data_IF_682426525743
#
_entry.id   IF_682426525743
#
_cell.length_a   1.000
_cell.length_b   1.000
_cell.length_c   1.000
_cell.angle_alpha   90.00
_cell.angle_beta   90.00
_cell.angle_gamma   90.00
#
_symmetry.space_group_name_H-M   'P 1'
#
loop_
_entity.id
_entity.type
_entity.pdbx_description
1 polymer ?
#
# COMPACT_ATOMS: atom_id res chain seq x y z
N UNK A 1 -0.21 -17.55 -0.28
CA UNK A 1 -1.65 -18.54 -0.38
C UNK A 1 -1.99 -18.11 -2.04
N UNK A 2 -1.73 -18.82 -3.25
CA UNK A 2 -1.45 -18.68 -4.93
C UNK A 2 -2.81 -18.35 -5.42
N UNK A 3 -2.97 -16.78 -5.52
CA UNK A 3 -4.05 -16.35 -6.08
C UNK A 3 -4.42 -16.97 -7.55
N UNK A 4 -5.24 -18.30 -7.52
CA UNK A 4 -5.85 -18.34 -8.76
C UNK A 4 -6.70 -17.77 -9.60
N UNK A 5 -5.98 -16.84 -11.04
CA UNK A 5 -6.82 -16.28 -11.61
C UNK A 5 -7.56 -16.85 -13.26
N UNK A 6 -8.57 -17.42 -13.06
CA UNK A 6 -9.07 -18.19 -13.96
C UNK A 6 -9.13 -16.99 -15.54
N UNK A 7 -8.46 -16.95 -16.41
CA UNK A 7 -8.43 -16.34 -17.73
C UNK A 7 -9.30 -17.15 -18.78
N UNK A 8 -10.22 -16.78 -19.53
CA UNK A 8 -10.95 -17.50 -20.62
C UNK A 8 -10.09 -17.27 -21.88
N UNK A 9 -9.37 -17.75 -22.62
CA UNK A 9 -9.14 -17.24 -24.15
C UNK A 9 -9.80 -17.71 -25.30
N UNK A 10 -10.50 -17.08 -26.17
CA UNK A 10 -11.05 -17.99 -27.02
C UNK A 10 -9.80 -18.46 -28.16
N UNK A 11 -9.98 -19.82 -28.42
CA UNK A 11 -9.44 -20.23 -29.39
C UNK A 11 -10.35 -20.49 -30.71
N UNK A 12 -9.86 -19.59 -31.53
CA UNK A 12 -10.34 -19.93 -33.21
C UNK A 12 -10.17 -21.12 -33.16
N UNK A 13 -11.02 -22.02 -33.69
CA UNK A 13 -11.37 -23.29 -34.60
C UNK A 13 -11.42 -23.25 -36.12
N UNK A 14 -10.08 -23.41 -36.88
CA UNK A 14 -9.93 -23.27 -38.25
C UNK A 14 -11.46 -24.24 -39.04
N UNK A 15 -11.55 -23.67 -39.88
CA UNK A 15 -13.15 -23.85 -40.69
C UNK A 15 -13.48 -25.43 -40.74
N UNK A 16 -14.62 -26.22 -41.04
CA UNK A 16 -14.85 -27.32 -41.04
C UNK A 16 -15.00 -27.52 -42.63
N UNK A 17 -14.76 -28.19 -43.44
CA UNK A 17 -14.68 -28.54 -44.81
C UNK A 17 -15.56 -28.38 -45.55
N UNK A 18 -17.07 -28.27 -44.89
CA UNK A 18 -18.40 -28.59 -45.58
C UNK A 18 -18.98 -27.16 -45.03
N UNK A 19 -18.80 -26.19 -45.59
CA UNK A 19 -19.74 -24.69 -46.45
C UNK A 19 -20.52 -23.70 -45.24
N UNK A 20 -20.56 -24.60 -43.63
CA UNK A 20 -21.70 -24.18 -42.55
C UNK A 20 -20.70 -23.33 -41.85
N UNK A 21 -20.37 -21.45 -41.75
CA UNK A 21 -19.79 -21.31 -41.48
C UNK A 21 -20.67 -20.98 -39.51
N UNK A 22 -20.16 -22.27 -38.58
CA UNK A 22 -20.74 -22.39 -37.09
C UNK A 22 -19.63 -22.03 -37.02
N UNK A 23 -18.76 -20.32 -36.24
CA UNK A 23 -17.56 -20.57 -35.43
C UNK A 23 -18.19 -20.48 -34.43
N UNK A 24 -18.16 -22.07 -33.47
CA UNK A 24 -18.23 -22.27 -32.31
C UNK A 24 -16.77 -21.71 -31.48
N UNK A 25 -17.21 -20.85 -30.81
CA UNK A 25 -15.61 -20.14 -30.16
C UNK A 25 -16.05 -20.98 -28.60
N UNK A 26 -14.67 -21.70 -29.06
CA UNK A 26 -14.45 -22.90 -27.73
C UNK A 26 -13.61 -22.04 -26.63
N UNK A 27 -13.94 -21.79 -25.44
CA UNK A 27 -13.13 -21.12 -24.47
C UNK A 27 -12.21 -21.98 -23.98
N UNK A 28 -11.32 -21.98 -23.77
CA UNK A 28 -9.92 -22.63 -23.21
C UNK A 28 -10.00 -21.71 -21.85
N UNK A 29 -10.09 -22.99 -20.90
CA UNK A 29 -9.53 -22.81 -19.29
C UNK A 29 -8.21 -22.74 -18.77
N UNK A 30 -7.51 -21.49 -19.46
CA UNK A 30 -6.13 -21.27 -19.08
C UNK A 30 -6.33 -21.05 -17.45
N UNK A 31 -5.50 -22.05 -16.44
CA UNK A 31 -4.96 -21.62 -15.71
C UNK A 31 -3.78 -20.81 -15.38
N UNK A 32 -3.72 -19.78 -14.93
CA UNK A 32 -2.30 -18.66 -14.93
C UNK A 32 -2.25 -19.02 -13.19
N UNK A 33 -0.87 -19.17 -13.09
CA UNK A 33 -0.25 -18.73 -11.47
C UNK A 33 0.14 -17.78 -11.52
N UNK A 34 -0.39 -16.42 -11.08
CA UNK A 34 -0.11 -15.48 -10.92
C UNK A 34 0.97 -15.32 -9.79
N UNK A 35 2.52 -15.48 -10.12
CA UNK A 35 3.50 -15.40 -9.05
C UNK A 35 3.53 -14.24 -8.59
N UNK A 36 2.87 -14.40 -7.25
CA UNK A 36 2.48 -13.33 -6.32
C UNK A 36 3.10 -13.46 -5.01
N UNK A 37 4.15 -12.70 -5.19
CA UNK A 37 5.14 -12.60 -3.69
C UNK A 37 4.15 -12.69 -2.47
N UNK A 38 3.93 -13.74 -1.41
CA UNK A 38 3.44 -13.96 -0.45
C UNK A 38 4.03 -13.19 0.37
N UNK A 39 3.95 -11.85 1.32
CA UNK A 39 4.94 -11.36 2.05
C UNK A 39 4.30 -11.78 3.35
N UNK A 40 3.06 -12.11 3.59
CA UNK A 40 3.01 -12.83 4.79
C UNK A 40 3.18 -14.26 5.52
N UNK A 41 3.30 -14.96 4.14
CA UNK A 41 3.83 -16.12 4.29
C UNK A 41 5.27 -16.43 4.45
N UNK A 42 6.11 -15.22 3.58
CA UNK A 42 7.42 -15.09 3.92
C UNK A 42 7.94 -14.69 5.96
N UNK A 43 7.00 -13.83 5.93
CA UNK A 43 6.97 -13.37 7.16
C UNK A 43 6.93 -14.13 8.30
N UNK A 44 6.10 -15.21 8.26
CA UNK A 44 5.45 -16.22 9.05
C UNK A 44 6.24 -17.40 8.85
N UNK A 45 6.95 -17.94 8.26
CA UNK A 45 7.82 -18.96 7.89
C UNK A 45 9.31 -18.16 8.35
N UNK A 46 9.81 -16.85 8.41
CA UNK A 46 10.94 -15.88 8.79
C UNK A 46 11.02 -16.20 10.35
N UNK A 47 9.97 -16.10 11.12
CA UNK A 47 9.63 -15.93 12.48
C UNK A 47 9.84 -17.06 12.85
N UNK A 48 9.17 -18.07 12.28
CA UNK A 48 9.35 -19.53 12.58
C UNK A 48 10.56 -19.99 12.89
N UNK A 49 11.52 -19.94 11.91
CA UNK A 49 13.07 -20.27 11.48
C UNK A 49 13.49 -19.05 12.92
N UNK A 50 13.21 -18.05 12.82
CA UNK A 50 13.90 -16.88 14.11
C UNK A 50 13.91 -17.44 15.32
N UNK A 51 12.51 -17.98 15.66
CA UNK A 51 11.93 -18.73 16.93
C UNK A 51 12.85 -19.94 16.94
N UNK A 52 13.21 -20.86 16.33
CA UNK A 52 13.71 -21.91 16.46
C UNK A 52 15.69 -22.02 16.38
N UNK A 53 15.77 -20.56 15.57
CA UNK A 53 17.39 -20.86 15.61
C UNK A 53 17.30 -20.02 16.44
N UNK A 54 16.46 -18.89 17.54
CA UNK A 54 17.11 -18.36 18.66
C UNK A 54 17.03 -19.57 19.91
N UNK A 55 15.98 -20.52 19.73
CA UNK A 55 15.92 -21.40 21.04
C UNK A 55 16.92 -21.76 21.20
N UNK A 56 17.92 -22.67 20.04
CA UNK A 56 19.30 -23.65 20.05
C UNK A 56 20.59 -22.77 19.59
N UNK A 57 20.54 -21.32 19.73
CA UNK A 57 21.55 -20.38 19.50
C UNK A 57 22.98 -21.21 19.24
N UNK A 58 23.24 -22.57 20.98
CA UNK A 58 25.12 -22.96 20.58
C UNK A 58 25.01 -23.68 18.96
N UNK A 59 23.93 -24.29 18.98
CA UNK A 59 23.97 -25.39 17.81
C UNK A 59 23.69 -24.64 16.32
N UNK A 60 23.07 -23.42 16.52
CA UNK A 60 22.33 -22.91 15.05
C UNK A 60 23.32 -21.43 14.90
N UNK A 61 23.98 -21.10 15.53
CA UNK A 61 24.99 -19.85 15.72
C UNK A 61 25.59 -19.71 14.28
N UNK A 62 25.63 -20.73 13.16
CA UNK A 62 26.17 -19.92 11.85
C UNK A 62 25.56 -20.21 11.35
N UNK A 63 24.18 -20.49 11.18
CA UNK A 63 22.68 -19.49 10.77
C UNK A 63 22.35 -18.47 11.19
N UNK A 64 22.56 -18.37 12.36
CA UNK A 64 22.39 -16.83 12.73
C UNK A 64 23.36 -15.99 12.26
N UNK A 65 24.42 -16.07 12.62
CA UNK A 65 25.68 -15.42 11.64
C UNK A 65 25.71 -15.28 10.72
N UNK A 66 25.06 -15.93 9.65
CA UNK A 66 24.53 -15.53 8.26
C UNK A 66 23.41 -14.89 8.42
N UNK A 67 22.36 -14.96 8.16
CA UNK A 67 21.70 -13.82 8.18
C UNK A 67 21.92 -12.68 9.46
N UNK A 68 22.57 -12.50 9.97
CA UNK A 68 23.22 -11.02 10.07
C UNK A 68 23.92 -10.29 9.39
N UNK A 69 24.90 -11.00 9.04
CA UNK A 69 25.19 -10.69 7.52
C UNK A 69 24.18 -10.40 6.01
N UNK A 70 23.45 -11.00 6.28
CA UNK A 70 22.85 -10.60 4.83
C UNK A 70 21.89 -9.35 5.51
N UNK A 71 21.75 -9.11 7.11
CA UNK A 71 21.12 -8.24 7.26
C UNK A 71 21.94 -6.67 6.82
N UNK A 72 23.57 -6.74 7.19
CA UNK A 72 24.41 -5.63 6.83
C UNK A 72 24.00 -5.98 5.66
N UNK A 73 24.13 -6.98 4.75
CA UNK A 73 24.57 -6.27 3.18
C UNK A 73 23.21 -5.21 2.96
N UNK A 74 22.14 -5.78 3.13
CA UNK A 74 20.78 -4.90 2.86
C UNK A 74 20.64 -3.58 3.90
N UNK A 75 21.26 -3.48 4.55
CA UNK A 75 21.72 -2.12 4.98
C UNK A 75 22.68 -0.84 4.55
N UNK A 76 23.79 -1.74 3.67
CA UNK A 76 24.47 -1.09 2.80
C UNK A 76 24.28 -0.76 1.14
N UNK A 77 23.03 -1.68 0.84
CA UNK A 77 22.57 -1.70 -0.86
C UNK A 77 21.40 -0.55 -0.28
N UNK A 78 20.83 -0.29 0.90
CA UNK A 78 19.75 0.96 1.45
C UNK A 78 20.64 2.07 1.21
N UNK A 79 21.55 2.31 1.84
CA UNK A 79 22.86 3.63 2.03
C UNK A 79 23.13 3.86 0.37
N UNK A 80 23.28 3.11 -0.17
CA UNK A 80 23.74 3.08 -2.31
C UNK A 80 21.76 4.01 -2.40
N UNK A 81 20.88 3.13 -2.55
CA UNK A 81 19.38 3.48 -2.76
C UNK A 81 19.30 4.80 -2.52
N UNK A 82 19.69 5.84 -1.02
CA UNK A 82 19.08 7.01 -0.46
C UNK A 82 20.19 7.80 -1.48
N UNK A 83 21.29 7.58 -1.65
CA UNK A 83 21.83 8.50 -2.66
C UNK A 83 21.16 8.72 -3.86
N UNK A 84 20.77 7.92 -4.50
CA UNK A 84 19.76 8.42 -5.38
C UNK A 84 18.14 8.39 -5.35
N UNK A 85 17.59 8.30 -4.10
CA UNK A 85 16.54 8.87 -3.94
C UNK A 85 16.44 10.33 -4.31
N UNK A 86 16.92 11.10 -4.23
CA UNK A 86 16.72 13.07 -4.96
C UNK A 86 15.82 12.94 -6.25
N UNK A 87 16.80 12.17 -7.02
CA UNK A 87 16.35 11.80 -8.42
C UNK A 87 15.13 10.81 -8.88
N UNK A 88 15.13 9.99 -7.94
CA UNK A 88 13.40 9.23 -7.87
C UNK A 88 12.52 10.74 -7.36
N UNK A 89 13.11 11.26 -6.94
CA UNK A 89 11.82 12.24 -6.24
C UNK A 89 11.58 13.37 -7.61
N UNK A 90 12.23 13.76 -8.14
CA UNK A 90 12.52 15.04 -9.19
C UNK A 90 11.39 14.04 -10.08
N UNK A 91 11.40 12.94 -10.44
CA UNK A 91 10.98 12.27 -11.30
C UNK A 91 9.48 11.76 -10.91
N UNK A 92 9.11 11.53 -10.34
CA UNK A 92 8.05 10.73 -9.80
C UNK A 92 6.88 12.63 -9.14
N UNK A 93 7.40 13.59 -9.14
CA UNK A 93 6.96 14.82 -9.01
C UNK A 93 6.42 15.16 -10.09
N UNK A 94 7.71 14.98 -11.36
CA UNK A 94 7.30 15.18 -12.89
C UNK A 94 6.04 14.31 -13.23
N UNK A 95 6.19 13.08 -12.83
CA UNK A 95 5.10 12.34 -13.31
C UNK A 95 3.82 12.88 -13.41
N UNK A 96 3.52 12.84 -11.80
CA UNK A 96 2.47 13.53 -10.95
C UNK A 96 1.89 14.60 -11.82
N UNK A 97 2.45 15.62 -12.20
CA UNK A 97 2.18 17.10 -12.67
C UNK A 97 1.65 16.45 -14.35
N UNK A 98 2.62 15.50 -15.19
CA UNK A 98 2.72 15.46 -16.37
C UNK A 98 0.57 14.85 -16.76
N UNK A 99 0.75 13.80 -15.85
CA UNK A 99 -0.57 13.20 -15.97
C UNK A 99 -1.47 14.22 -15.86
N UNK A 100 -1.87 14.90 -15.42
CA UNK A 100 -2.76 15.79 -15.13
C UNK A 100 -3.26 16.84 -16.45
N UNK A 101 -3.73 15.98 -17.37
CA UNK A 101 -4.07 16.38 -18.86
C UNK A 101 -5.46 17.09 -19.34
N UNK A 102 -6.47 17.10 -17.90
CA UNK A 102 -7.65 18.21 -18.48
C UNK A 102 -8.21 19.10 -17.54
N UNK A 103 -7.84 20.30 -17.37
CA UNK A 103 -8.37 21.40 -16.65
C UNK A 103 -9.68 22.18 -16.58
N UNK A 104 -10.72 21.91 -17.57
CA UNK A 104 -11.69 22.62 -17.53
C UNK A 104 -12.30 22.53 -16.44
N UNK A 105 -13.27 21.91 -15.98
CA UNK A 105 -14.39 22.00 -14.84
C UNK A 105 -14.28 21.30 -13.81
N UNK A 106 -13.48 20.03 -13.69
CA UNK A 106 -13.23 18.96 -12.09
C UNK A 106 -12.32 19.38 -11.48
N UNK A 107 -11.29 20.03 -12.35
CA UNK A 107 -9.38 20.46 -11.56
C UNK A 107 -9.64 21.20 -10.44
N UNK A 108 -10.87 21.87 -10.16
CA UNK A 108 -10.66 22.65 -8.63
C UNK A 108 -11.01 21.52 -7.37
N UNK A 109 -12.17 20.68 -8.14
CA UNK A 109 -12.63 19.76 -6.71
C UNK A 109 -11.55 18.61 -7.00
N UNK A 110 -10.71 18.06 -7.87
CA UNK A 110 -9.70 17.75 -7.95
C UNK A 110 -8.46 17.76 -6.90
N UNK A 111 -8.37 19.18 -6.97
CA UNK A 111 -6.80 19.66 -6.41
C UNK A 111 -7.89 19.67 -4.84
N UNK A 112 -8.68 20.38 -4.24
CA UNK A 112 -9.85 20.06 -3.11
C UNK A 112 -9.47 18.93 -2.50
N UNK A 113 -9.75 17.99 -3.38
CA UNK A 113 -9.62 16.27 -2.59
C UNK A 113 -8.31 16.01 -2.64
N UNK A 114 -7.19 16.23 -2.85
CA UNK A 114 -6.14 15.89 -2.40
C UNK A 114 -5.73 16.72 -1.61
N UNK A 115 -5.99 18.08 -1.36
CA UNK A 115 -5.75 18.93 -0.39
C UNK A 115 -6.26 18.42 0.94
N UNK A 116 -7.93 17.64 1.01
CA UNK A 116 -8.32 17.87 1.74
C UNK A 116 -7.96 16.04 2.80
N UNK A 117 -7.67 15.12 1.47
CA UNK A 117 -6.46 13.73 1.59
C UNK A 117 -5.32 13.74 2.57
N UNK A 118 -4.44 15.15 1.93
CA UNK A 118 -3.41 15.43 2.66
C UNK A 118 -3.74 15.89 4.01
N UNK A 119 -4.63 17.09 4.22
CA UNK A 119 -4.69 17.81 5.60
C UNK A 119 -5.27 16.73 6.72
N UNK A 120 -6.30 15.74 5.99
CA UNK A 120 -6.72 14.41 6.72
C UNK A 120 -5.29 13.46 7.29
N UNK A 121 -4.47 13.40 6.22
CA UNK A 121 -3.12 12.42 6.55
C UNK A 121 -2.04 13.48 7.52
N UNK A 122 -1.81 14.68 7.33
CA UNK A 122 -1.18 15.05 8.38
C UNK A 122 -2.07 15.50 9.40
N UNK A 123 -2.79 15.67 9.45
CA UNK A 123 -4.08 15.68 10.84
C UNK A 123 -3.67 14.44 11.58
N UNK A 124 -3.57 13.28 11.14
CA UNK A 124 -3.19 12.61 11.63
C UNK A 124 -2.08 11.89 12.09
N UNK A 125 -1.29 12.23 11.71
CA UNK A 125 0.63 12.38 11.65
C UNK A 125 0.73 13.23 12.71
N UNK A 126 0.28 14.28 12.20
CA UNK A 126 0.93 15.50 13.42
C UNK A 126 -0.07 15.69 14.52
N UNK A 127 -0.96 15.26 14.33
CA UNK A 127 -2.28 15.63 15.97
C UNK A 127 -2.10 14.73 16.68
N UNK A 128 -2.76 13.42 16.13
CA UNK A 128 -3.61 12.29 16.64
C UNK A 128 -2.58 11.83 17.22
N UNK A 129 -1.50 11.17 16.16
CA UNK A 129 -0.35 9.90 16.79
C UNK A 129 0.13 10.72 17.59
N UNK A 130 1.10 11.82 17.70
CA UNK A 130 1.46 12.63 18.69
C UNK A 130 0.79 12.27 19.93
N UNK A 131 -0.47 12.90 20.32
CA UNK A 131 -1.42 12.77 21.19
C UNK A 131 -1.49 11.77 21.70
N UNK A 132 -2.07 10.54 20.70
CA UNK A 132 -2.20 9.34 21.46
C UNK A 132 -0.69 8.73 22.34
N UNK A 133 0.34 8.91 21.71
CA UNK A 133 1.64 8.86 22.02
C UNK A 133 1.98 9.54 23.13
N UNK A 134 1.85 10.58 23.76
CA UNK A 134 1.78 11.52 24.44
C UNK A 134 1.04 10.58 25.72
N UNK A 135 -0.26 10.39 25.90
CA UNK A 135 -0.95 9.64 26.79
C UNK A 135 -0.53 8.40 27.12
N UNK A 136 -0.33 7.46 26.22
CA UNK A 136 0.25 6.35 26.26
C UNK A 136 1.46 6.37 27.01
N UNK A 137 2.53 6.85 26.24
CA UNK A 137 4.07 6.93 26.73
C UNK A 137 4.80 7.79 27.70
N UNK A 138 4.09 9.31 27.43
CA UNK A 138 4.25 10.79 28.55
C UNK A 138 5.69 11.27 27.87
N UNK A 139 5.87 10.58 26.56
CA UNK A 139 7.37 11.00 25.83
C UNK A 139 6.89 11.73 24.63
N UNK A 140 7.67 12.86 23.76
CA UNK A 140 7.43 13.55 22.89
C UNK A 140 7.69 13.05 21.93
N UNK A 141 7.01 12.97 20.47
CA UNK A 141 6.80 11.55 19.62
C UNK A 141 7.60 12.92 18.27
N UNK A 142 7.79 14.28 18.69
CA UNK A 142 8.45 14.97 17.50
C UNK A 142 9.85 14.97 17.64
N UNK A 143 9.98 14.40 18.59
CA UNK A 143 11.87 14.31 18.60
C UNK A 143 12.08 12.92 17.80
N UNK A 144 11.54 11.63 17.93
CA UNK A 144 11.53 10.95 16.94
C UNK A 144 11.39 10.81 15.50
N UNK A 145 10.36 11.96 15.23
CA UNK A 145 10.16 12.28 13.55
C UNK A 145 11.38 12.90 13.26
N UNK A 146 12.00 13.58 13.63
CA UNK A 146 13.21 14.14 13.51
C UNK A 146 14.30 12.54 12.80
N UNK A 147 14.18 12.06 13.45
CA UNK A 147 15.10 11.00 12.94
C UNK A 147 14.35 9.83 12.16
N UNK A 148 12.95 9.94 11.99
CA UNK A 148 12.17 9.30 11.07
C UNK A 148 12.15 10.28 9.96
N UNK A 149 12.83 11.01 9.17
CA UNK A 149 12.47 11.98 8.18
C UNK A 149 13.17 11.30 7.09
N UNK A 150 14.36 10.87 6.84
CA UNK A 150 14.95 9.77 6.12
C UNK A 150 14.12 8.02 5.77
N UNK A 151 13.40 8.02 6.60
CA UNK A 151 12.70 6.23 6.67
C UNK A 151 11.17 6.77 5.30
N UNK A 152 10.58 8.05 6.19
CA UNK A 152 9.69 8.64 5.65
C UNK A 152 9.72 9.21 4.39
N UNK A 153 10.99 9.56 3.77
CA UNK A 153 11.31 10.20 2.06
C UNK A 153 11.22 9.16 1.27
N UNK A 154 12.13 7.99 2.26
CA UNK A 154 12.28 6.93 1.27
C UNK A 154 11.04 5.72 0.60
N UNK A 155 10.01 6.29 1.82
CA UNK A 155 8.55 5.44 2.01
C UNK A 155 7.89 6.08 0.94
N UNK A 156 8.01 7.19 0.45
CA UNK A 156 6.87 8.54 -0.40
C UNK A 156 7.94 8.35 -1.82
N UNK A 157 8.95 8.19 -1.76
CA UNK A 157 9.37 8.08 -3.35
C UNK A 157 9.59 6.63 -3.93
N UNK A 158 9.19 6.04 -3.18
CA UNK A 158 9.33 4.23 -3.66
C UNK A 158 7.88 3.93 -3.39
N UNK A 159 7.03 4.80 -3.45
CA UNK A 159 5.61 4.56 -2.91
C UNK A 159 5.48 2.99 -2.59
N UNK A 160 5.89 2.80 -1.41
CA UNK A 160 5.72 1.55 -0.67
C UNK A 160 6.50 1.56 0.55
N UNK A 161 5.91 1.27 1.71
CA UNK A 161 6.28 0.99 3.06
C UNK A 161 7.33 0.58 3.50
N UNK A 162 7.51 -1.04 2.62
CA UNK A 162 8.27 -2.18 2.99
C UNK A 162 9.55 -1.88 2.64
N UNK A 163 9.78 -0.83 1.46
CA UNK A 163 11.26 -0.70 1.46
C UNK A 163 11.69 0.21 2.59
N UNK A 164 11.46 0.90 2.85
CA UNK A 164 12.08 1.75 4.01
C UNK A 164 12.37 0.90 5.09
N UNK A 165 11.79 -0.56 6.00
CA UNK A 165 11.90 -0.88 6.95
C UNK A 165 13.01 -1.17 6.92
N UNK A 166 14.26 -1.46 6.57
CA UNK A 166 15.36 -1.70 7.36
C UNK A 166 15.93 0.31 7.48
N UNK A 167 15.71 0.98 6.75
CA UNK A 167 16.32 2.28 7.86
C UNK A 167 15.53 2.56 8.69
N UNK A 168 14.34 2.20 8.89
CA UNK A 168 13.78 2.17 9.74
C UNK A 168 14.19 1.67 11.84
N UNK A 169 14.52 0.58 11.05
CA UNK A 169 15.60 -0.55 11.79
C UNK A 169 16.73 0.38 12.44
N UNK A 170 17.81 0.84 11.82
CA UNK A 170 18.91 1.59 11.63
C UNK A 170 18.34 2.88 12.55
N UNK A 171 17.18 3.54 12.64
CA UNK A 171 16.86 4.69 13.67
C UNK A 171 16.18 4.30 14.44
N UNK A 172 15.42 3.21 14.52
CA UNK A 172 15.05 2.28 15.69
C UNK A 172 16.33 2.20 16.61
N UNK A 173 17.40 1.55 15.98
CA UNK A 173 18.56 1.46 16.87
C UNK A 173 19.19 2.12 17.62
N UNK A 174 19.25 3.52 16.70
CA UNK A 174 20.04 4.87 17.11
C UNK A 174 19.67 5.54 17.95
N UNK A 175 18.30 5.20 18.00
CA UNK A 175 17.39 5.84 19.10
C UNK A 175 17.05 5.08 20.60
N UNK A 176 17.92 3.32 20.32
CA UNK A 176 18.11 3.11 21.61
C UNK A 176 16.73 2.22 21.72
N UNK A 177 16.29 2.03 20.61
CA UNK A 177 14.46 0.80 21.01
C UNK A 177 14.85 -0.18 20.78
N UNK A 178 14.67 -1.49 21.33
CA UNK A 178 15.29 -2.65 21.43
C UNK A 178 14.80 -3.05 19.76
N UNK A 179 15.84 -3.73 19.18
CA UNK A 179 16.23 -4.11 17.69
C UNK A 179 15.36 -5.05 17.31
N UNK A 180 15.81 -6.29 18.47
CA UNK A 180 14.82 -7.61 18.16
C UNK A 180 13.08 -7.07 18.13
N UNK A 181 12.25 -6.22 19.33
CA UNK A 181 11.31 -6.06 19.13
C UNK A 181 10.64 -5.71 17.63
N UNK A 182 11.65 -4.30 17.42
CA UNK A 182 10.98 -3.62 16.46
C UNK A 182 11.15 -4.81 14.79
N UNK A 183 12.44 -5.62 14.84
CA UNK A 183 12.65 -6.19 13.68
C UNK A 183 11.66 -6.87 13.38
N UNK A 184 11.18 -7.34 14.64
CA UNK A 184 9.76 -9.12 14.57
C UNK A 184 8.50 -7.89 14.18
N UNK A 185 8.22 -6.93 14.96
CA UNK A 185 6.63 -6.21 15.18
C UNK A 185 6.79 -5.30 13.60
N UNK A 186 7.55 -4.53 13.56
CA UNK A 186 7.24 -3.84 12.27
C UNK A 186 6.94 -4.50 10.93
N UNK A 187 7.85 -5.32 9.86
CA UNK A 187 7.05 -5.98 8.86
C UNK A 187 5.78 -6.51 9.06
N UNK A 188 5.43 -6.98 10.31
CA UNK A 188 3.62 -7.18 10.40
C UNK A 188 3.29 -6.20 10.87
N UNK A 189 3.35 -4.70 11.52
CA UNK A 189 2.79 -4.15 11.01
C UNK A 189 2.73 -2.79 9.93
N UNK A 190 3.60 -2.93 9.41
CA UNK A 190 3.80 -2.49 8.00
C UNK A 190 2.81 -3.46 7.01
N UNK A 191 2.39 -4.35 7.17
CA UNK A 191 1.50 -5.05 6.44
C UNK A 191 0.06 -4.89 6.62
N UNK A 192 -0.30 -5.00 8.12
CA UNK A 192 -1.39 -4.87 8.64
C UNK A 192 -2.03 -3.40 8.79
N UNK A 193 -1.22 -2.35 9.01
CA UNK A 193 -1.41 -0.95 9.29
C UNK A 193 -1.12 0.07 8.11
N UNK A 194 -2.18 0.11 7.31
CA UNK A 194 -2.36 0.95 5.69
C UNK A 194 -3.06 2.13 5.86
N UNK A 195 -2.73 3.25 6.76
CA UNK A 195 -3.32 4.20 7.51
C UNK A 195 -3.84 4.78 6.32
N UNK A 196 -3.05 5.06 6.01
CA UNK A 196 -2.69 6.28 4.45
C UNK A 196 -4.20 5.54 3.49
N UNK A 197 -3.73 4.40 2.80
CA UNK A 197 -4.74 3.80 2.30
C UNK A 197 -5.97 4.00 2.80
N UNK A 198 -6.27 3.89 4.38
CA UNK A 198 -7.58 3.72 4.73
C UNK A 198 -8.47 5.26 4.50
N UNK A 199 -7.10 6.41 4.56
CA UNK A 199 -7.87 7.72 4.19
C UNK A 199 -7.85 7.64 3.33
N UNK A 200 -7.35 7.13 2.15
CA UNK A 200 -7.42 8.03 0.56
C UNK A 200 -8.94 7.07 0.25
N UNK A 201 -8.79 5.94 0.69
CA UNK A 201 -10.10 5.10 0.52
C UNK A 201 -11.65 5.65 0.96
N UNK A 202 -11.89 6.23 1.53
CA UNK A 202 -12.83 7.17 2.78
C UNK A 202 -12.83 7.84 1.81
N UNK A 203 -11.52 8.97 1.59
CA UNK A 203 -11.90 10.42 1.08
C UNK A 203 -12.35 10.23 -0.15
N UNK A 204 -11.72 9.32 -1.16
CA UNK A 204 -12.00 9.09 -2.24
C UNK A 204 -13.70 8.03 -2.55
N UNK A 205 -13.90 7.49 -1.65
CA UNK A 205 -15.68 7.14 -2.02
C UNK A 205 -16.34 9.07 -1.87
N UNK A 206 -15.96 9.12 -0.80
CA UNK A 206 -16.55 10.50 0.37
C UNK A 206 -17.02 11.85 -1.36
N UNK A 207 -15.74 11.88 -1.93
CA UNK A 207 -15.42 12.80 -3.38
C UNK A 207 -16.21 12.07 -4.62
N UNK A 208 -16.27 10.85 -5.01
CA UNK A 208 -17.42 9.98 -6.18
C UNK A 208 -18.66 10.39 -5.32
N UNK A 209 -18.98 10.63 -4.17
CA UNK A 209 -20.27 10.66 -3.88
C UNK A 209 -20.74 12.08 -4.10
N UNK A 210 -20.07 13.29 -3.66
CA UNK A 210 -20.10 14.14 -3.97
C UNK A 210 -19.98 15.08 -5.78
N UNK A 211 -19.54 14.44 -6.52
CA UNK A 211 -19.48 14.00 -7.85
C UNK A 211 -20.48 14.00 -8.31
N UNK A 212 -20.99 12.81 -8.24
CA UNK A 212 -22.77 12.48 -8.57
C UNK A 212 -23.88 13.00 -8.01
N UNK A 213 -23.60 14.31 -6.87
CA UNK A 213 -24.16 14.62 -6.59
C UNK A 213 -25.23 14.24 -5.49
N UNK A 214 -25.24 13.17 -5.02
CA UNK A 214 -25.60 11.96 -3.97
C UNK A 214 -25.23 12.80 -2.73
N UNK A 215 -26.40 12.55 -1.79
CA UNK A 215 -26.07 13.24 -0.60
C UNK A 215 -25.58 11.73 0.58
N UNK A 216 -24.48 11.63 0.94
CA UNK A 216 -24.16 10.51 2.00
C UNK A 216 -25.19 11.10 3.58
N UNK A 217 -25.73 10.40 4.75
CA UNK A 217 -26.32 10.04 5.34
C UNK A 217 -25.04 10.16 6.85
N UNK A 218 -25.38 10.50 7.95
CA UNK A 218 -24.12 10.73 8.97
C UNK A 218 -23.83 8.94 9.32
N UNK A 219 -25.51 8.11 9.03
CA UNK A 219 -24.72 6.65 9.10
C UNK A 219 -24.06 5.75 7.97
N UNK A 220 -23.94 6.44 6.60
CA UNK A 220 -23.18 6.04 5.81
C UNK A 220 -21.96 6.49 5.63
N UNK A 221 -21.76 7.80 6.12
CA UNK A 221 -20.03 7.65 6.73
C UNK A 221 -19.41 7.09 7.56
N UNK A 222 -20.20 7.10 8.68
CA UNK A 222 -19.38 6.03 9.70
C UNK A 222 -19.56 4.61 9.27
N UNK A 223 -20.29 4.12 8.40
CA UNK A 223 -19.79 2.94 7.24
C UNK A 223 -18.82 3.02 6.74
N UNK A 224 -18.90 4.02 5.94
CA UNK A 224 -17.85 4.00 5.09
C UNK A 224 -15.83 4.05 5.62
N UNK A 225 -16.11 4.98 6.71
CA UNK A 225 -14.77 5.24 7.65
C UNK A 225 -14.60 3.42 8.01
N UNK A 226 -15.52 2.84 8.82
CA UNK A 226 -15.41 1.73 9.18
C UNK A 226 -15.48 0.64 8.59
N UNK A 227 -15.73 0.34 7.06
CA UNK A 227 -15.23 -0.49 6.12
C UNK A 227 -14.24 -0.01 5.57
N UNK A 228 -13.52 1.66 5.28
CA UNK A 228 -12.48 1.59 4.81
C UNK A 228 -11.39 0.75 5.73
N UNK A 229 -11.58 1.32 6.80
CA UNK A 229 -10.22 0.70 8.05
C UNK A 229 -10.14 -0.89 7.53
N UNK A 230 -11.55 -1.19 7.83
CA UNK A 230 -11.66 -3.10 7.45
C UNK A 230 -11.44 -3.65 6.38
N UNK A 231 -11.36 -2.69 5.66
CA UNK A 231 -10.83 -3.59 4.27
C UNK A 231 -8.97 -3.45 4.14
N UNK A 232 -8.92 -2.33 4.52
CA UNK A 232 -6.84 -1.85 4.74
C UNK A 232 -6.30 -2.78 5.35
N UNK A 233 -6.97 -3.59 6.27
CA UNK A 233 -6.43 -4.95 6.69
C UNK A 233 -6.06 -6.27 5.62
N UNK A 234 -7.28 -5.91 4.70
CA UNK A 234 -7.10 -7.27 3.63
C UNK A 234 -6.16 -7.03 2.26
N UNK A 235 -5.75 -5.42 2.02
CA UNK A 235 -5.20 -4.83 1.13
C UNK A 235 -3.83 -5.79 0.91
N UNK A 236 -3.81 -6.30 -0.48
CA UNK A 236 -2.58 -6.86 -1.09
C UNK A 236 -1.75 -5.40 -0.89
N UNK A 237 -0.07 -5.66 -0.92
CA UNK A 237 0.47 -4.72 -1.30
C UNK A 237 1.20 -5.12 -2.44
N UNK A 238 0.00 -4.27 -3.32
CA UNK A 238 0.28 -4.43 -4.61
C UNK A 238 -0.21 -2.37 -5.01
N UNK A 239 0.86 -1.66 -6.21
CA UNK A 239 0.26 -0.55 -6.41
C UNK A 239 -1.10 -0.49 -6.70
N UNK A 240 -1.62 0.47 -7.01
CA UNK A 240 -3.49 0.75 -7.23
C UNK A 240 -4.43 -0.73 -6.51
N UNK A 241 -3.89 -0.99 -5.45
CA UNK A 241 -4.93 -1.79 -4.40
C UNK A 241 -6.55 -1.16 -3.69
N UNK A 242 -5.59 -0.15 -3.70
CA UNK A 242 -6.59 0.95 -3.22
C UNK A 242 -8.17 1.06 -3.86
N UNK A 243 -7.93 1.58 -5.30
CA UNK A 243 -8.73 1.90 -6.10
C UNK A 243 -9.91 0.74 -6.20
N UNK A 244 -9.39 -0.62 -6.39
CA UNK A 244 -10.16 -1.28 -6.23
C UNK A 244 -11.17 -1.49 -4.88
N UNK A 245 -10.74 -1.20 -3.93
CA UNK A 245 -11.69 -0.96 -2.47
C UNK A 245 -12.30 -0.01 -2.45
N UNK A 246 -12.03 1.14 -3.34
CA UNK A 246 -13.24 2.37 -3.76
C UNK A 246 -14.09 1.80 -4.42
N UNK A 247 -13.70 0.99 -5.21
CA UNK A 247 -15.20 0.74 -6.59
C UNK A 247 -16.32 -0.37 -5.48
N UNK A 248 -15.33 -1.18 -4.50
CA UNK A 248 -16.02 -2.14 -3.94
C UNK A 248 -17.20 -1.75 -2.97
N UNK A 249 -16.35 -0.15 -1.99
CA UNK A 249 -17.37 0.36 -1.16
C UNK A 249 -18.54 1.31 -1.93
N UNK A 250 -18.32 1.70 -3.04
CA UNK A 250 -19.17 2.88 -3.95
C UNK A 250 -19.93 2.21 -4.63
N UNK A 251 -19.67 1.27 -4.74
CA UNK A 251 -20.72 -0.21 -5.18
C UNK A 251 -21.86 -1.00 -3.79
N UNK A 252 -21.15 -0.88 -2.19
CA UNK A 252 -22.16 -1.10 -1.29
C UNK A 252 -22.90 -0.06 -1.18
N UNK A 253 -22.32 1.07 -1.81
CA UNK A 253 -23.80 2.24 -1.33
C UNK A 253 -24.13 2.48 -2.10
N UNK A 254 -24.42 1.80 -3.86
CA UNK A 254 -25.11 2.43 -4.88
C UNK A 254 -24.57 3.54 -5.15
N UNK A 255 -23.74 4.17 -5.69
CA UNK A 255 -22.76 5.41 -5.56
C UNK A 255 -22.94 5.01 -7.21
N UNK A 256 -23.16 5.88 -8.48
CA UNK A 256 -22.98 5.73 -9.57
C UNK A 256 -21.35 6.06 -10.24
N UNK A 257 -20.90 4.94 -10.89
CA UNK A 257 -19.09 4.72 -10.68
C UNK A 257 -18.64 4.85 -12.19
N UNK A 258 -19.78 5.78 -13.22
CA UNK A 258 -19.37 5.25 -14.89
C UNK A 258 -18.35 6.20 -15.30
N UNK A 259 -17.79 7.44 -14.43
CA UNK A 259 -16.97 8.50 -15.73
C UNK A 259 -15.40 9.16 -14.02
N UNK A 260 -16.38 8.62 -12.58
CA UNK A 260 -15.55 9.26 -11.85
C UNK A 260 -14.39 8.70 -11.71
N UNK A 261 -14.76 7.38 -11.14
CA UNK A 261 -13.34 6.49 -10.96
C UNK A 261 -12.01 6.43 -11.69
N UNK A 262 -12.16 6.79 -12.89
CA UNK A 262 -11.36 7.48 -13.41
C UNK A 262 -10.50 8.37 -12.97
N UNK A 263 -10.73 9.43 -12.45
CA UNK A 263 -10.17 10.36 -12.06
C UNK A 263 -9.03 10.11 -10.94
N UNK A 264 -9.71 9.10 -10.03
CA UNK A 264 -8.92 8.30 -9.19
C UNK A 264 -7.59 8.15 -9.59
N UNK A 265 -7.64 7.34 -10.27
CA UNK A 265 -6.34 6.91 -10.78
C UNK A 265 -4.92 7.22 -11.17
N UNK A 266 -5.33 9.24 -11.34
CA UNK A 266 -4.50 9.77 -11.62
C UNK A 266 -3.90 10.72 -9.87
N UNK A 267 -4.78 10.72 -9.08
CA UNK A 267 -4.45 11.20 -7.79
C UNK A 267 -4.04 10.34 -6.94
N UNK A 268 -4.26 8.88 -6.58
CA UNK A 268 -3.94 7.88 -5.87
C UNK A 268 -1.92 7.70 -5.97
N UNK A 269 -1.72 8.34 -7.18
CA UNK A 269 0.09 8.82 -6.99
C UNK A 269 -0.03 9.90 -6.28
N UNK A 270 -0.43 10.79 -5.92
CA UNK A 270 -0.22 12.38 -5.13
C UNK A 270 -0.31 11.76 -3.66
N UNK A 271 -1.41 10.78 -3.36
CA UNK A 271 -2.03 11.25 -1.86
C UNK A 271 -1.60 9.55 -1.54
#
# INVERSE_FOLDING_TARGET
MLKIVTTYEPVESLPNSNGNSSSTITYKRVIEHAAQTNILGLFTTSLVIGLVAGSRREKLRPLIALFECISEVMTIIIEFIIKLLPIAMISLIAYAIARMERIGDNFIALILFVASSITFLSMIVLVIMPVFFFIAVRRNLFRFYYYLSEPILTAFSSTSSLIALPQLFQVCDLYGIESDLVRTVAPFLTSFNANGSAAFIASAVCFVAQLTKQRLNAGQFIAIGFLSGVNVMALPAIPSASIITVILITRAFDISESTSVSLLFVTEFIV
#
